data_IF_211973208764
#
_entry.id   IF_211973208764
#
_cell.length_a   1.000
_cell.length_b   1.000
_cell.length_c   1.000
_cell.angle_alpha   90.00
_cell.angle_beta   90.00
_cell.angle_gamma   90.00
#
_symmetry.space_group_name_H-M   'P 1'
#
loop_
_entity.id
_entity.type
_entity.pdbx_description
1 polymer ?
#
# COMPACT_ATOMS: atom_id res chain seq x y z
N UNK A 1 7.08 26.85 0.65
CA UNK A 1 6.79 27.08 -0.73
C UNK A 1 7.77 26.46 -1.39
N UNK A 2 9.09 26.97 -1.33
CA UNK A 2 10.41 26.10 -1.97
C UNK A 2 11.05 24.75 -0.92
N UNK A 3 10.77 25.07 0.06
CA UNK A 3 10.95 23.97 0.86
C UNK A 3 10.66 22.75 0.41
N UNK A 4 9.00 22.42 0.44
CA UNK A 4 8.22 22.10 0.02
C UNK A 4 8.80 21.06 -1.92
N UNK A 5 9.23 22.35 -2.29
CA UNK A 5 9.57 21.41 -3.89
C UNK A 5 10.67 20.77 -3.56
N UNK A 6 11.88 21.42 -2.86
CA UNK A 6 13.05 21.12 -3.22
C UNK A 6 13.44 20.27 -2.35
N UNK A 7 13.32 19.91 -0.98
CA UNK A 7 13.16 18.29 -0.51
C UNK A 7 12.13 17.34 -0.25
N UNK A 8 10.64 18.12 -0.02
CA UNK A 8 9.95 16.69 0.40
C UNK A 8 9.03 16.01 -1.16
N UNK A 9 8.58 17.06 -2.13
CA UNK A 9 8.08 17.16 -3.11
C UNK A 9 8.81 16.50 -4.67
N UNK A 10 8.49 15.01 -4.68
CA UNK A 10 9.14 14.63 -5.60
C UNK A 10 8.79 15.55 -7.42
N UNK A 11 9.85 15.94 -8.10
CA UNK A 11 9.55 16.74 -9.42
C UNK A 11 9.70 15.71 -10.43
N UNK A 12 8.85 15.96 -11.15
CA UNK A 12 8.60 15.34 -12.32
C UNK A 12 9.99 14.85 -13.39
N UNK A 13 10.83 16.13 -13.22
CA UNK A 13 11.77 16.38 -14.35
C UNK A 13 13.16 16.10 -13.80
N UNK A 14 12.79 15.19 -12.27
CA UNK A 14 14.08 14.71 -11.71
C UNK A 14 14.30 13.04 -11.98
N UNK A 15 15.13 12.54 -12.46
CA UNK A 15 15.50 11.05 -12.18
C UNK A 15 14.90 10.41 -11.37
N UNK A 16 13.71 9.34 -11.29
CA UNK A 16 12.89 8.93 -10.99
C UNK A 16 11.38 9.56 -10.25
N UNK A 17 11.78 10.87 -10.54
CA UNK A 17 10.22 11.94 -9.84
C UNK A 17 9.26 11.67 -10.28
N UNK A 18 9.21 11.35 -11.48
CA UNK A 18 7.62 10.85 -12.04
C UNK A 18 6.90 9.71 -11.38
N UNK A 19 7.78 8.01 -11.25
CA UNK A 19 7.77 7.11 -10.63
C UNK A 19 7.65 7.10 -9.54
N UNK A 20 8.12 7.90 -8.19
CA UNK A 20 8.15 8.45 -7.25
C UNK A 20 6.18 9.00 -6.87
N UNK A 21 6.45 9.83 -7.92
CA UNK A 21 4.69 10.22 -7.94
C UNK A 21 3.71 9.09 -8.26
N UNK A 22 4.39 8.78 -8.61
CA UNK A 22 3.30 7.46 -9.58
C UNK A 22 2.89 6.23 -8.17
N UNK A 23 3.97 6.10 -7.45
CA UNK A 23 4.07 4.93 -6.32
C UNK A 23 3.26 5.88 -5.17
N UNK A 24 3.95 7.17 -4.64
CA UNK A 24 2.95 7.70 -3.75
C UNK A 24 1.61 7.38 -3.67
N UNK A 25 1.00 8.31 -4.70
CA UNK A 25 -0.50 8.20 -5.38
C UNK A 25 -1.33 6.92 -5.05
N UNK A 26 -0.31 6.16 -5.34
CA UNK A 26 -0.93 4.73 -5.65
C UNK A 26 -1.07 3.94 -4.31
N UNK A 27 0.06 4.29 -3.42
CA UNK A 27 0.28 3.83 -1.88
C UNK A 27 -0.93 4.66 -1.16
N UNK A 28 -1.09 6.12 -1.32
CA UNK A 28 -2.23 6.48 -0.51
C UNK A 28 -3.63 6.16 -0.61
N UNK A 29 -3.76 6.12 -2.19
CA UNK A 29 -5.04 5.71 -2.54
C UNK A 29 -5.22 4.21 -2.12
N UNK A 30 -4.36 3.21 -1.93
CA UNK A 30 -4.69 1.96 -1.20
C UNK A 30 -4.92 2.25 0.02
N UNK A 31 -4.25 2.96 0.74
CA UNK A 31 -4.18 3.13 1.69
C UNK A 31 -5.24 4.06 2.64
N UNK A 32 -5.93 4.74 1.56
CA UNK A 32 -7.09 5.32 2.07
C UNK A 32 -8.25 4.40 1.70
N UNK A 33 -8.57 3.50 0.80
CA UNK A 33 -9.16 2.28 -0.27
C UNK A 33 -9.33 1.39 1.06
N UNK A 34 -8.55 1.19 2.02
CA UNK A 34 -8.52 -0.05 3.22
C UNK A 34 -9.10 1.03 4.65
N UNK A 35 -8.36 2.19 4.65
CA UNK A 35 -9.01 3.07 6.00
C UNK A 35 -10.18 3.41 5.83
N UNK A 36 -10.99 4.25 5.13
CA UNK A 36 -12.41 5.28 4.50
C UNK A 36 -13.56 4.40 4.37
N UNK A 37 -13.06 3.05 3.16
CA UNK A 37 -14.15 2.43 2.38
C UNK A 37 -14.37 0.71 3.36
N UNK A 38 -12.81 0.33 4.00
CA UNK A 38 -12.61 -1.12 4.19
C UNK A 38 -13.18 -1.03 5.42
N UNK A 39 -12.82 0.36 6.45
CA UNK A 39 -12.76 0.48 7.70
C UNK A 39 -11.42 -0.55 8.63
N UNK A 40 -10.92 -0.02 7.94
CA UNK A 40 -9.38 -0.51 8.49
C UNK A 40 -8.77 0.19 9.29
N UNK A 41 -7.62 0.20 10.30
CA UNK A 41 -6.96 0.98 10.95
C UNK A 41 -5.50 1.20 10.12
N UNK A 42 -5.38 2.27 9.69
CA UNK A 42 -3.69 2.38 8.67
C UNK A 42 -2.83 3.19 8.99
N UNK A 43 -1.94 2.56 9.81
CA UNK A 43 -1.04 3.49 10.55
C UNK A 43 0.35 3.75 9.14
N UNK A 44 0.15 5.48 8.78
CA UNK A 44 0.76 5.55 7.63
C UNK A 44 2.51 6.19 7.71
N UNK A 45 3.22 5.07 8.45
CA UNK A 45 4.21 5.61 8.89
C UNK A 45 5.69 5.47 7.92
N UNK A 46 5.32 4.62 6.62
CA UNK A 46 5.84 4.85 5.36
C UNK A 46 5.99 6.62 4.48
N UNK A 47 4.70 6.64 4.55
CA UNK A 47 3.85 8.05 3.84
C UNK A 47 5.23 9.04 4.44
N UNK A 48 5.13 9.25 5.83
CA UNK A 48 5.60 10.34 6.55
C UNK A 48 6.79 10.05 7.12
N UNK A 49 7.75 8.96 7.07
CA UNK A 49 9.05 9.07 7.05
C UNK A 49 10.07 8.76 6.01
N UNK A 50 10.30 9.36 4.85
CA UNK A 50 11.26 8.71 3.62
C UNK A 50 12.31 9.46 4.11
N UNK A 51 13.40 8.39 3.52
CA UNK A 51 14.66 8.28 3.14
C UNK A 51 15.31 9.61 2.54
N UNK A 52 14.20 9.83 1.72
CA UNK A 52 15.00 10.49 0.40
C UNK A 52 13.43 11.08 -0.36
N UNK A 53 13.38 11.99 -1.12
CA UNK A 53 11.60 12.26 -1.74
C UNK A 53 11.73 11.40 -2.84
N UNK A 54 12.62 10.88 -3.73
CA UNK A 54 12.39 10.17 -4.86
C UNK A 54 13.25 8.81 -4.13
N UNK A 55 12.75 7.97 -3.07
CA UNK A 55 13.23 7.26 -2.34
C UNK A 55 12.15 6.28 -1.83
N UNK A 56 11.96 4.90 -2.03
CA UNK A 56 10.50 4.14 -1.12
C UNK A 56 11.02 3.25 -0.08
N UNK A 57 11.19 3.33 0.75
CA UNK A 57 11.35 2.44 2.26
C UNK A 57 11.36 1.04 1.94
N UNK A 58 11.87 0.20 2.41
CA UNK A 58 11.58 -1.27 2.08
C UNK A 58 10.46 -1.59 2.97
N UNK A 59 10.08 -2.73 2.49
CA UNK A 59 8.87 -3.54 2.97
C UNK A 59 7.86 -3.88 2.65
N UNK A 60 6.47 -4.34 3.26
CA UNK A 60 5.17 -3.95 2.61
C UNK A 60 4.90 -2.96 2.58
N UNK A 61 4.45 -2.27 1.67
CA UNK A 61 3.84 -0.98 1.28
C UNK A 61 2.68 -0.09 1.93
N UNK A 62 1.94 -1.26 2.17
CA UNK A 62 0.70 -0.50 3.28
C UNK A 62 0.45 -2.25 3.91
N UNK A 63 0.11 -1.35 5.64
CA UNK A 63 -0.10 -2.69 6.59
C UNK A 63 -1.87 -1.92 6.98
N UNK A 64 -2.40 -2.81 6.87
CA UNK A 64 -3.66 -2.39 7.23
C UNK A 64 -4.08 -3.59 8.33
N UNK A 65 -5.09 -3.29 9.14
CA UNK A 65 -5.26 -4.02 10.73
C UNK A 65 -6.75 -3.51 11.07
N UNK A 66 -7.58 -4.77 11.86
CA UNK A 66 -8.76 -4.04 12.15
C UNK A 66 -8.95 -5.05 13.35
N UNK A 67 -9.17 -5.02 14.50
CA UNK A 67 -9.89 -5.52 15.87
C UNK A 67 -11.40 -6.05 15.95
N UNK A 68 -11.56 -7.33 16.17
CA UNK A 68 -12.69 -7.97 16.07
C UNK A 68 -13.73 -7.10 16.94
N UNK A 69 -13.22 -6.78 18.21
CA UNK A 69 -14.02 -5.96 19.47
C UNK A 69 -13.31 -4.58 19.28
N UNK A 70 -14.42 -3.91 20.20
CA UNK A 70 -13.91 -2.51 20.20
C UNK A 70 -12.99 -1.98 21.09
N UNK A 71 -12.94 -3.01 22.14
CA UNK A 71 -12.09 -3.05 23.51
C UNK A 71 -10.41 -2.85 22.91
N UNK A 72 -10.48 -3.41 21.83
CA UNK A 72 -8.90 -3.90 21.21
C UNK A 72 -8.54 -4.91 22.01
N UNK A 73 -9.25 -5.78 22.96
CA UNK A 73 -8.80 -7.03 23.38
C UNK A 73 -8.01 -7.58 22.03
N UNK A 74 -6.94 -8.84 22.22
CA UNK A 74 -6.63 -9.39 21.30
C UNK A 74 -7.68 -10.75 21.32
N UNK A 75 -7.68 -11.07 19.92
CA UNK A 75 -8.41 -12.28 19.58
C UNK A 75 -8.21 -12.54 18.37
N UNK A 76 -8.39 -13.99 18.24
CA UNK A 76 -8.12 -15.06 16.34
C UNK A 76 -8.83 -14.39 15.42
N UNK A 77 -10.04 -13.80 16.02
CA UNK A 77 -10.39 -12.80 14.52
C UNK A 77 -10.17 -11.69 14.29
N UNK A 78 -9.00 -10.91 14.70
CA UNK A 78 -8.21 -9.75 14.60
C UNK A 78 -7.71 -10.14 13.21
N UNK A 79 -7.64 -8.91 12.25
CA UNK A 79 -6.97 -9.23 10.92
C UNK A 79 -6.02 -8.37 11.08
N UNK A 80 -5.13 -8.51 10.01
CA UNK A 80 -4.20 -7.89 9.38
C UNK A 80 -3.68 -7.92 7.95
N UNK A 81 -4.01 -6.82 7.56
CA UNK A 81 -3.87 -7.30 6.00
C UNK A 81 -1.95 -6.74 5.50
N UNK A 82 -1.28 -7.35 4.41
CA UNK A 82 -0.01 -6.95 4.03
C UNK A 82 -0.66 -6.38 2.16
N UNK A 83 -0.26 -5.36 1.85
CA UNK A 83 -0.64 -4.58 0.56
C UNK A 83 0.82 -4.16 0.20
N UNK A 84 0.59 -5.25 -1.35
CA UNK A 84 1.87 -4.21 -2.08
C UNK A 84 1.41 -3.92 -3.46
N UNK A 85 1.90 -2.66 -3.51
CA UNK A 85 0.90 -1.76 -4.33
C UNK A 85 2.20 -1.73 -6.10
N UNK A 86 1.39 -2.12 -6.90
CA UNK A 86 2.34 -2.05 -8.61
C UNK A 86 1.63 -0.67 -9.25
N UNK A 87 2.27 0.02 -9.67
CA UNK A 87 1.53 1.12 -9.99
C UNK A 87 1.92 1.25 -11.95
N UNK A 88 1.54 1.59 -12.87
CA UNK A 88 1.91 1.91 -13.89
C UNK A 88 0.69 3.12 -14.57
N UNK A 89 1.19 4.62 -13.77
CA UNK A 89 0.00 5.11 -14.04
C UNK A 89 0.34 5.88 -15.57
N UNK A 90 1.51 5.44 -15.87
CA UNK A 90 2.00 6.11 -17.46
C UNK A 90 1.34 5.35 -18.69
N UNK A 91 0.77 3.77 -18.38
CA UNK A 91 0.75 3.16 -19.42
C UNK A 91 -0.79 2.18 -19.16
N UNK A 92 -0.86 1.30 -19.70
CA UNK A 92 -2.13 0.60 -20.02
C UNK A 92 -1.89 -1.22 -19.98
N UNK A 93 -0.70 -1.26 -19.48
CA UNK A 93 -0.55 -2.12 -18.83
C UNK A 93 -1.14 -3.48 -17.72
N UNK A 94 -2.37 -3.67 -18.03
CA UNK A 94 -3.41 -3.88 -16.97
C UNK A 94 -3.28 -5.61 -16.27
N UNK A 95 -2.88 -6.57 -17.33
CA UNK A 95 -2.17 -8.27 -17.44
C UNK A 95 -1.32 -7.80 -16.36
N UNK A 96 -0.43 -6.87 -17.06
CA UNK A 96 1.16 -7.45 -16.26
C UNK A 96 1.04 -6.80 -14.65
N UNK A 97 0.32 -5.47 -14.89
CA UNK A 97 0.20 -5.07 -13.39
C UNK A 97 -0.27 -5.96 -12.40
N UNK A 98 -1.14 -6.07 -12.97
CA UNK A 98 -1.86 -7.57 -11.56
C UNK A 98 -1.22 -9.06 -11.95
N UNK A 99 -0.50 -9.18 -12.37
CA UNK A 99 0.41 -10.09 -12.57
C UNK A 99 1.91 -9.74 -11.54
N UNK A 100 2.08 -8.98 -11.92
CA UNK A 100 3.31 -8.14 -10.89
C UNK A 100 3.11 -8.06 -9.73
N UNK A 101 1.86 -7.60 -9.56
CA UNK A 101 1.46 -7.39 -7.78
C UNK A 101 0.93 -8.80 -7.17
N UNK A 102 0.36 -10.01 -8.51
CA UNK A 102 0.10 -11.05 -7.56
C UNK A 102 1.39 -11.89 -7.23
N UNK A 103 2.24 -11.81 -7.89
CA UNK A 103 4.20 -11.99 -7.84
C UNK A 103 4.09 -11.64 -6.36
N UNK A 104 4.66 -10.34 -6.68
CA UNK A 104 4.95 -9.90 -5.34
C UNK A 104 4.54 -9.77 -4.39
N UNK A 105 3.29 -8.98 -4.21
CA UNK A 105 2.86 -9.58 -2.45
C UNK A 105 2.76 -11.01 -1.90
N UNK A 106 3.30 -12.04 -3.16
CA UNK A 106 3.43 -13.12 -2.20
C UNK A 106 4.57 -13.16 -1.22
N UNK A 107 5.68 -12.05 -1.59
CA UNK A 107 6.79 -11.68 -0.53
C UNK A 107 6.48 -11.18 0.99
N UNK A 108 5.53 -10.75 0.82
CA UNK A 108 5.00 -10.17 1.79
C UNK A 108 5.04 -10.97 3.15
N UNK A 109 4.80 -12.14 2.84
CA UNK A 109 4.80 -13.63 3.98
C UNK A 109 6.17 -13.08 4.43
N UNK A 110 7.24 -12.99 3.77
CA UNK A 110 8.69 -12.80 5.26
C UNK A 110 8.87 -11.35 5.46
N UNK A 111 8.32 -10.55 4.62
CA UNK A 111 8.39 -9.17 4.85
C UNK A 111 7.83 -8.11 5.97
N UNK A 112 6.28 -8.79 6.28
CA UNK A 112 5.45 -8.33 7.02
C UNK A 112 5.65 -8.31 8.31
N UNK A 113 6.80 -9.38 8.99
CA UNK A 113 7.08 -8.88 10.70
C UNK A 113 8.03 -8.41 10.90
N UNK A 114 8.66 -7.79 9.67
CA UNK A 114 9.92 -6.40 9.93
C UNK A 114 9.10 -4.93 9.50
N UNK A 115 8.16 -5.12 8.93
CA UNK A 115 7.38 -3.83 8.23
C UNK A 115 6.54 -3.73 9.45
N UNK A 116 5.84 -4.21 10.56
CA UNK A 116 5.59 -4.15 11.68
C UNK A 116 6.18 -3.80 12.53
N UNK A 117 7.41 -4.37 12.84
CA UNK A 117 8.67 -3.85 13.87
C UNK A 117 8.90 -2.52 13.10
N UNK A 118 9.34 -1.73 12.05
CA UNK A 118 9.56 -0.65 11.86
C UNK A 118 8.30 0.13 11.92
N UNK A 119 7.19 -0.20 11.76
CA UNK A 119 6.12 0.31 12.29
C UNK A 119 5.75 0.90 13.25
N UNK A 120 5.82 -0.05 14.56
CA UNK A 120 6.04 0.14 16.11
C UNK A 120 6.70 0.98 16.18
N UNK A 121 8.29 1.39 16.04
CA UNK A 121 9.42 1.99 16.50
C UNK A 121 8.81 3.49 15.61
N UNK A 122 8.99 3.25 14.47
CA UNK A 122 8.14 4.80 13.80
C UNK A 122 7.14 5.47 14.81
N UNK A 123 5.70 5.04 15.35
CA UNK A 123 4.67 5.31 15.86
C UNK A 123 5.51 5.87 17.53
N UNK A 124 6.34 5.12 18.15
CA UNK A 124 6.98 4.99 19.17
C UNK A 124 7.76 6.62 19.54
N UNK A 125 8.63 6.96 18.23
CA UNK A 125 9.30 8.23 17.99
C UNK A 125 8.28 9.45 17.59
N UNK A 126 7.16 9.17 17.15
CA UNK A 126 6.15 10.01 16.88
C UNK A 126 5.21 9.88 18.33
N UNK A 127 5.56 9.27 19.57
CA UNK A 127 5.12 9.52 20.51
C UNK A 127 3.23 9.18 20.52
N UNK A 128 2.98 8.38 19.65
CA UNK A 128 1.76 7.55 19.52
C UNK A 128 1.99 6.29 20.16
N UNK A 129 1.77 6.08 21.12
CA UNK A 129 2.10 5.15 21.75
C UNK A 129 0.94 3.80 22.23
N UNK A 130 -0.26 4.18 22.22
CA UNK A 130 -1.24 3.68 21.54
C UNK A 130 -1.36 2.94 20.67
N UNK A 131 -1.00 3.54 19.45
CA UNK A 131 -1.16 3.08 17.57
C UNK A 131 -0.02 2.03 18.18
N UNK A 132 1.11 2.42 18.59
CA UNK A 132 1.90 1.27 18.60
C UNK A 132 2.05 0.43 19.17
N UNK A 133 1.41 0.42 20.58
CA UNK A 133 0.32 -0.99 21.40
C UNK A 133 -0.36 -1.50 20.44
N UNK A 134 -0.91 -0.85 19.50
CA UNK A 134 -2.20 -1.65 18.03
C UNK A 134 -1.05 -2.77 17.54
N UNK A 135 0.16 -1.99 17.00
CA UNK A 135 0.61 -2.68 16.08
C UNK A 135 1.25 -3.39 16.74
N UNK A 136 1.85 -3.69 17.80
CA UNK A 136 2.72 -5.06 18.55
C UNK A 136 2.22 -6.15 18.64
N UNK A 137 0.25 -5.71 18.74
CA UNK A 137 -0.20 -6.84 18.76
C UNK A 137 -0.19 -7.87 18.07
N UNK A 138 0.15 -7.45 16.24
CA UNK A 138 0.29 -8.26 15.56
C UNK A 138 2.25 -8.88 14.87
N UNK A 139 2.60 -8.23 16.07
CA UNK A 139 4.07 -9.22 16.08
C UNK A 139 4.13 -10.57 16.79
N UNK A 140 3.04 -11.04 17.41
CA UNK A 140 2.78 -12.23 18.48
C UNK A 140 1.54 -13.22 18.32
N UNK A 141 1.74 -13.78 16.65
CA UNK A 141 1.56 -14.36 16.01
C UNK A 141 0.96 -15.88 16.90
N UNK A 142 2.21 -16.18 17.44
CA UNK A 142 2.07 -17.76 18.03
C UNK A 142 1.41 -17.49 19.08
N UNK A 143 1.76 -16.83 19.87
CA UNK A 143 0.95 -16.45 21.35
C UNK A 143 -0.42 -16.04 21.47
N UNK A 144 -0.59 -15.07 20.31
CA UNK A 144 -2.03 -14.40 19.85
C UNK A 144 -2.44 -14.34 18.83
N UNK A 145 -3.13 -15.39 18.05
CA UNK A 145 -3.17 -15.45 16.97
C UNK A 145 -4.04 -14.78 16.38
N UNK A 146 -4.11 -14.77 14.98
CA UNK A 146 -4.62 -13.46 14.16
C UNK A 146 -4.88 -14.03 12.76
N UNK A 147 -5.97 -13.52 12.04
CA UNK A 147 -6.07 -13.79 10.56
C UNK A 147 -5.01 -12.82 9.74
N UNK A 148 -4.27 -13.57 8.80
CA UNK A 148 -3.35 -12.44 8.27
C UNK A 148 -4.15 -12.59 6.74
N UNK A 149 -3.79 -12.08 5.59
CA UNK A 149 -3.89 -11.57 3.88
C UNK A 149 -3.22 -11.05 3.89
N UNK A 150 -2.98 -10.96 2.23
CA UNK A 150 -2.24 -10.54 1.65
C UNK A 150 -2.78 -10.21 0.50
N UNK A 151 -2.28 -8.97 -0.07
CA UNK A 151 -2.97 -8.37 -1.23
C UNK A 151 -2.52 -7.61 -2.03
N UNK A 152 -1.90 -8.02 -3.34
CA UNK A 152 -1.53 -7.29 -4.82
C UNK A 152 -2.92 -6.41 -5.00
N UNK A 153 -1.77 -5.31 -4.80
CA UNK A 153 -2.86 -3.96 -5.27
C UNK A 153 -2.40 -3.30 -6.49
N UNK A 154 -2.78 -3.36 -7.68
CA UNK A 154 -2.27 -2.90 -8.97
C UNK A 154 -3.60 -1.95 -9.60
N UNK A 155 -2.58 -0.87 -10.12
CA UNK A 155 -3.00 0.73 -10.84
C UNK A 155 -2.67 0.80 -12.04
N UNK A 156 -3.28 1.05 -13.02
CA UNK A 156 -3.09 1.45 -14.27
C UNK A 156 -3.76 2.31 -15.31
N UNK A 157 -3.63 3.38 -15.93
CA UNK A 157 -3.91 4.24 -16.60
C UNK A 157 -4.57 3.40 -17.85
N UNK A 158 -5.82 3.02 -17.67
CA UNK A 158 -6.72 2.01 -18.93
C UNK A 158 -8.19 2.61 -18.63
N UNK A 159 -8.60 3.67 -19.21
CA UNK A 159 -10.26 4.19 -19.60
C UNK A 159 -10.86 2.99 -19.50
N UNK A 160 -11.09 2.23 -20.17
CA UNK A 160 -12.05 0.60 -20.17
C UNK A 160 -11.07 -0.47 -19.76
N UNK A 161 -12.20 -1.56 -19.44
CA UNK A 161 -11.28 -2.30 -19.21
C UNK A 161 -12.37 -3.54 -19.97
N UNK A 162 -11.73 -4.12 -21.10
CA UNK A 162 -12.88 -5.03 -21.89
C UNK A 162 -12.49 -6.05 -20.72
N UNK A 163 -14.20 -6.92 -20.89
CA UNK A 163 -14.46 -7.88 -19.93
C UNK A 163 -13.99 -9.16 -20.49
N UNK A 164 -13.10 -9.62 -21.27
CA UNK A 164 -12.52 -10.51 -21.91
C UNK A 164 -10.83 -10.35 -21.36
N UNK A 165 -10.53 -9.16 -21.01
CA UNK A 165 -9.20 -8.95 -20.42
C UNK A 165 -9.01 -9.26 -18.63
N UNK A 166 -10.41 -9.20 -17.80
CA UNK A 166 -10.35 -9.63 -16.58
C UNK A 166 -10.49 -11.15 -16.63
N UNK A 167 -11.87 -11.27 -17.24
CA UNK A 167 -12.14 -13.11 -17.43
C UNK A 167 -11.07 -13.64 -17.95
N UNK A 168 -10.16 -13.50 -18.14
CA UNK A 168 -8.64 -14.23 -18.90
C UNK A 168 -7.94 -13.62 -17.57
N UNK A 169 -8.06 -13.34 -16.69
CA UNK A 169 -7.38 -13.22 -15.46
C UNK A 169 -7.72 -13.75 -14.21
N UNK A 170 -8.10 -15.46 -14.49
CA UNK A 170 -8.35 -16.31 -13.60
C UNK A 170 -7.47 -16.37 -12.71
N UNK A 171 -8.01 -17.10 -11.17
CA UNK A 171 -7.04 -16.89 -10.32
C UNK A 171 -5.79 -17.87 -10.42
N UNK A 172 -6.07 -18.82 -10.73
CA UNK A 172 -5.86 -20.08 -11.04
C UNK A 172 -4.06 -19.76 -12.27
N UNK A 173 -4.49 -18.80 -13.01
CA UNK A 173 -3.86 -18.24 -13.88
C UNK A 173 -2.34 -17.27 -13.04
N UNK A 174 -3.23 -16.63 -12.01
CA UNK A 174 -2.37 -15.91 -11.27
C UNK A 174 -1.64 -16.53 -9.69
N UNK A 175 -1.66 -18.05 -9.89
CA UNK A 175 -1.38 -18.96 -8.97
C UNK A 175 -1.37 -18.45 -7.58
N UNK A 176 -2.57 -17.75 -6.86
CA UNK A 176 -2.60 -16.84 -6.08
C UNK A 176 -3.25 -18.11 -4.70
N UNK A 177 -2.31 -17.90 -3.71
CA UNK A 177 -2.33 -18.28 -2.34
C UNK A 177 -3.99 -18.24 -1.62
N UNK A 178 -4.43 -19.11 -0.95
CA UNK A 178 -5.84 -19.05 -0.44
C UNK A 178 -5.89 -18.09 0.38
N UNK A 179 -4.91 -17.43 1.13
CA UNK A 179 -4.98 -16.65 1.88
C UNK A 179 -4.44 -15.09 1.08
N UNK A 180 -4.36 -14.95 -0.53
CA UNK A 180 -4.29 -13.82 -1.34
C UNK A 180 -4.81 -13.43 -1.60
N UNK A 181 -5.60 -12.32 -2.18
CA UNK A 181 -6.38 -11.69 -2.92
C UNK A 181 -5.74 -10.46 -3.98
N UNK A 182 -6.14 -10.32 -5.05
CA UNK A 182 -5.55 -9.07 -5.94
C UNK A 182 -6.90 -7.53 -5.53
N UNK A 183 -6.45 -6.48 -5.59
CA UNK A 183 -7.39 -5.42 -6.12
C UNK A 183 -6.70 -4.81 -7.57
N UNK A 184 -7.74 -4.42 -8.20
CA UNK A 184 -7.09 -3.74 -9.42
C UNK A 184 -7.94 -2.87 -9.30
N UNK A 185 -6.95 -1.14 -9.72
CA UNK A 185 -7.85 0.47 -9.93
C UNK A 185 -7.28 0.18 -11.23
N UNK A 186 -7.87 1.16 -12.16
CA UNK A 186 -8.15 2.03 -13.56
C UNK A 186 -9.04 3.51 -13.44
N UNK A 187 -8.17 3.87 -14.47
CA UNK A 187 -8.64 5.02 -15.02
C UNK A 187 -8.32 6.06 -16.26
N UNK A 188 -8.92 6.82 -16.04
CA UNK A 188 -7.92 7.28 -18.02
C UNK A 188 -7.27 8.73 -17.35
N UNK A 189 -5.90 8.60 -17.88
CA UNK A 189 -4.74 9.91 -17.47
C UNK A 189 -4.34 9.97 -16.45
N UNK A 190 -4.44 8.48 -14.89
CA UNK A 190 -3.83 8.74 -14.01
C UNK A 190 -2.59 9.30 -13.84
N UNK A 191 -1.48 9.12 -14.64
CA UNK A 191 -0.66 9.97 -14.32
C UNK A 191 -0.68 11.24 -14.42
N UNK A 192 -1.46 12.20 -15.77
CA UNK A 192 -1.26 13.55 -14.94
C UNK A 192 -2.12 13.83 -13.64
N UNK A 193 -3.16 13.06 -13.51
CA UNK A 193 -3.93 12.98 -12.46
C UNK A 193 -3.03 13.37 -11.13
N UNK A 194 -2.02 12.27 -10.97
CA UNK A 194 -1.02 12.43 -9.84
C UNK A 194 -0.09 13.66 -10.19
N UNK A 195 0.67 13.92 -11.18
CA UNK A 195 1.31 15.15 -11.85
C UNK A 195 0.37 16.67 -10.96
N UNK A 196 -0.80 16.72 -11.35
CA UNK A 196 -1.64 18.15 -11.17
C UNK A 196 -2.21 17.50 -9.56
N UNK A 197 -2.25 16.26 -8.63
CA UNK A 197 -2.21 16.80 -6.83
C UNK A 197 -1.21 17.17 -6.55
N UNK A 198 0.51 16.41 -6.67
CA UNK A 198 2.07 17.13 -6.60
C UNK A 198 1.73 18.57 -6.05
N UNK A 199 1.65 19.15 -7.97
CA UNK A 199 1.51 20.58 -8.17
C UNK A 199 0.73 21.23 -7.23
N UNK A 200 -0.82 20.66 -6.89
CA UNK A 200 -1.28 21.49 -5.63
C UNK A 200 -1.11 22.07 -4.51
N UNK A 201 -0.15 20.97 -4.23
CA UNK A 201 0.00 20.66 -2.75
C UNK A 201 1.31 21.76 -3.13
N UNK A 202 1.97 21.97 -3.49
CA UNK A 202 3.43 23.17 -3.97
C UNK A 202 2.53 24.68 -3.73
N UNK A 203 1.71 24.66 -4.00
CA UNK A 203 1.01 26.72 -4.36
C UNK A 203 0.56 26.78 -2.77
#
# INVERSE_FOLDING_TARGET
>A
EDYLRKYIVPQKQEAFGSTARSNDISEILFADLFEFVLNYEVPRCKQYNRSGKNESEHGTDVIAYKFHNKEKTPSKEDELVAIEVKARLASNEACKTIQDAAVDSKKDEYRVAHTINYYRKQLRNMGKFEESSCVERFQKKTELPYKISYVGAAISSQPEIENNVIAGIKGNDLQLKVDQSIFYVHGADLMNLAHQIFERCTK
#
